data_IF_147341278722
#
_entry.id   IF_147341278722
#
_cell.length_a   1.000
_cell.length_b   1.000
_cell.length_c   1.000
_cell.angle_alpha   90.00
_cell.angle_beta   90.00
_cell.angle_gamma   90.00
#
_symmetry.space_group_name_H-M   'P 1'
#
loop_
_entity.id
_entity.type
_entity.pdbx_description
1 polymer ?
#
# COMPACT_ATOMS: atom_id res chain seq x y z
N UNK A 1 -33.57 28.63 26.88
CA UNK A 1 -33.48 27.93 26.20
C UNK A 1 -32.60 27.90 25.27
N UNK A 2 -32.21 29.29 24.46
CA UNK A 2 -31.38 29.27 23.36
C UNK A 2 -29.64 29.01 24.22
N UNK A 3 -29.25 29.09 25.39
CA UNK A 3 -28.09 29.11 25.62
C UNK A 3 -27.46 27.81 25.45
N UNK A 4 -28.52 26.82 26.02
CA UNK A 4 -27.95 25.26 26.06
C UNK A 4 -27.94 25.05 25.04
N UNK A 5 -28.16 25.46 23.92
CA UNK A 5 -27.70 24.02 22.30
C UNK A 5 -26.56 24.99 22.17
N UNK A 6 -25.90 26.02 22.16
CA UNK A 6 -25.12 26.69 21.61
C UNK A 6 -23.84 26.12 22.44
N UNK A 7 -23.59 25.48 23.67
CA UNK A 7 -22.75 25.04 24.59
C UNK A 7 -22.31 23.87 24.02
N UNK A 8 -23.73 23.00 23.43
CA UNK A 8 -23.49 21.73 23.05
C UNK A 8 -22.96 21.44 21.40
N UNK A 9 -23.14 22.36 20.69
CA UNK A 9 -22.97 22.38 19.81
C UNK A 9 -21.31 22.85 19.61
N UNK A 10 -20.32 23.82 20.48
CA UNK A 10 -19.34 23.40 21.01
C UNK A 10 -18.40 22.48 21.41
N UNK A 11 -18.91 21.66 22.09
CA UNK A 11 -18.33 20.15 22.81
C UNK A 11 -18.11 19.41 21.44
N UNK A 12 -19.16 19.24 20.58
CA UNK A 12 -19.25 18.21 19.57
C UNK A 12 -18.14 18.59 18.03
N UNK A 13 -18.13 20.03 17.96
CA UNK A 13 -17.06 20.42 16.77
C UNK A 13 -15.42 20.36 17.28
N UNK A 14 -14.94 20.69 18.72
CA UNK A 14 -13.58 20.74 19.74
C UNK A 14 -12.67 19.44 19.13
N UNK A 15 -13.21 17.87 19.33
CA UNK A 15 -12.63 17.35 18.88
C UNK A 15 -12.18 16.76 17.86
N UNK A 16 -13.82 17.30 16.62
CA UNK A 16 -13.27 17.29 15.35
C UNK A 16 -12.50 17.89 14.81
N UNK A 17 -12.79 19.42 15.43
CA UNK A 17 -11.64 20.21 15.07
C UNK A 17 -10.21 20.19 14.78
N UNK A 18 -10.11 19.45 16.35
CA UNK A 18 -7.94 18.97 16.78
C UNK A 18 -8.11 17.73 15.99
N UNK A 19 -8.70 16.77 15.90
CA UNK A 19 -8.70 15.97 15.01
C UNK A 19 -8.01 16.31 13.21
N UNK A 20 -8.89 17.48 12.51
CA UNK A 20 -8.01 17.99 11.19
C UNK A 20 -7.17 18.92 11.63
N UNK A 21 -7.13 19.61 12.74
CA UNK A 21 -5.54 20.55 12.65
C UNK A 21 -4.49 19.57 12.60
N UNK A 22 -4.63 18.28 13.70
CA UNK A 22 -3.46 16.99 13.89
C UNK A 22 -3.35 16.56 12.55
N UNK A 23 -4.42 16.29 11.61
CA UNK A 23 -4.03 15.59 10.26
C UNK A 23 -3.46 16.73 9.23
N UNK A 24 -3.65 18.26 9.69
CA UNK A 24 -3.07 19.31 8.82
C UNK A 24 -1.38 19.79 9.33
N UNK A 25 -1.27 19.50 10.29
CA UNK A 25 0.07 19.56 11.29
C UNK A 25 0.75 18.28 10.53
N UNK A 26 0.40 17.00 10.56
CA UNK A 26 1.03 15.74 10.16
C UNK A 26 0.67 15.94 8.78
N UNK A 27 0.31 16.42 7.35
CA UNK A 27 0.18 16.75 5.89
C UNK A 27 1.31 17.98 6.22
N UNK A 28 1.34 19.21 6.92
CA UNK A 28 2.55 20.21 6.72
C UNK A 28 4.03 19.44 6.90
N UNK A 29 3.98 19.00 7.71
CA UNK A 29 5.16 17.82 8.51
C UNK A 29 6.20 16.99 7.09
N UNK A 30 5.33 16.59 6.78
CA UNK A 30 5.39 15.39 5.87
C UNK A 30 5.75 16.04 4.26
N UNK A 31 4.75 17.00 4.10
CA UNK A 31 5.52 18.39 2.67
C UNK A 31 7.08 18.71 3.51
N UNK A 32 6.95 19.43 4.35
CA UNK A 32 8.63 20.00 4.68
C UNK A 32 9.50 19.12 4.60
N UNK A 33 9.41 17.90 5.09
CA UNK A 33 10.47 16.48 4.67
C UNK A 33 10.63 16.00 3.55
N UNK A 34 9.48 15.90 2.45
CA UNK A 34 9.38 15.77 1.14
C UNK A 34 10.63 16.34 0.74
N UNK A 35 10.05 17.94 1.04
CA UNK A 35 11.15 18.50 0.60
C UNK A 35 12.50 18.80 0.93
N UNK A 36 12.87 17.75 1.81
CA UNK A 36 14.60 17.53 2.34
C UNK A 36 15.45 17.06 1.16
N UNK A 37 16.22 17.48 0.64
CA UNK A 37 17.21 16.80 0.02
C UNK A 37 18.11 15.78 0.89
N UNK A 38 18.18 16.07 2.00
CA UNK A 38 19.20 14.98 2.85
C UNK A 38 18.15 13.58 3.64
N UNK A 39 16.62 13.62 3.17
CA UNK A 39 16.18 12.59 3.53
C UNK A 39 16.10 11.04 2.55
N UNK A 40 15.95 10.45 2.74
CA UNK A 40 16.00 9.27 2.10
C UNK A 40 14.53 8.89 2.20
N UNK A 41 13.94 8.88 0.94
CA UNK A 41 12.44 9.15 0.20
C UNK A 41 11.77 7.73 -0.50
N UNK A 42 11.19 7.28 0.31
CA UNK A 42 10.48 5.94 -0.06
C UNK A 42 8.94 6.36 -0.83
N UNK A 43 8.68 5.35 -1.90
CA UNK A 43 7.27 5.79 -2.05
C UNK A 43 6.49 4.16 -1.81
N UNK A 44 5.65 4.29 -1.38
CA UNK A 44 4.26 2.67 -1.18
C UNK A 44 3.37 2.93 -2.47
N UNK A 45 3.22 1.83 -3.77
CA UNK A 45 2.94 2.22 -4.44
C UNK A 45 1.90 0.85 -4.74
N UNK A 46 0.18 0.71 -4.27
CA UNK A 46 -0.82 0.25 -4.48
C UNK A 46 -1.96 0.14 -4.42
N UNK A 47 -3.01 -0.74 -4.21
CA UNK A 47 -4.32 -0.58 -3.88
C UNK A 47 -4.31 -0.20 -2.21
N UNK A 48 -5.66 -0.73 -1.69
CA UNK A 48 -6.28 -0.45 -0.81
C UNK A 48 -5.14 -1.39 0.27
N UNK A 49 -4.58 -2.60 0.12
CA UNK A 49 -3.86 -2.86 1.03
C UNK A 49 -2.74 -1.88 1.42
N UNK A 50 -2.07 -1.52 0.22
CA UNK A 50 -1.05 -0.39 0.40
C UNK A 50 -1.72 1.35 1.50
N UNK A 51 -2.69 1.29 1.34
CA UNK A 51 -3.20 2.23 1.34
C UNK A 51 -3.76 2.45 3.62
N UNK A 52 -3.72 1.40 3.50
CA UNK A 52 -3.83 0.59 5.35
C UNK A 52 -2.76 0.85 5.74
N UNK A 53 -1.70 0.45 5.42
CA UNK A 53 -0.24 1.01 5.89
C UNK A 53 -0.04 2.32 6.34
N UNK A 54 -1.05 3.16 6.17
CA UNK A 54 -1.30 4.41 6.98
C UNK A 54 -0.07 5.26 6.24
N UNK A 55 -0.68 6.88 5.72
CA UNK A 55 -0.17 7.69 5.19
C UNK A 55 1.21 8.14 5.09
N UNK A 56 1.73 7.89 6.34
CA UNK A 56 3.52 7.67 6.22
C UNK A 56 3.55 6.60 5.81
N UNK A 57 3.13 5.31 6.53
CA UNK A 57 3.60 4.29 6.53
C UNK A 57 4.40 4.27 8.34
N UNK A 58 3.59 4.54 9.11
CA UNK A 58 4.21 4.71 10.24
C UNK A 58 5.19 3.78 11.24
N UNK A 59 4.22 2.35 10.86
CA UNK A 59 4.86 1.09 11.42
C UNK A 59 6.52 0.97 10.80
N UNK A 60 6.34 1.08 9.37
CA UNK A 60 7.61 0.82 8.79
C UNK A 60 8.27 1.67 9.20
N UNK A 61 8.38 2.94 9.20
CA UNK A 61 9.33 4.20 9.75
C UNK A 61 10.06 3.78 11.23
N UNK A 62 9.15 3.02 12.11
CA UNK A 62 9.13 2.55 13.50
C UNK A 62 9.98 1.64 13.32
N UNK A 63 9.68 0.44 12.76
CA UNK A 63 11.04 -0.61 11.96
C UNK A 63 12.10 0.05 11.85
N UNK A 64 12.44 0.75 10.92
CA UNK A 64 13.39 1.19 10.06
C UNK A 64 14.38 2.07 10.82
N UNK A 65 13.71 2.79 11.89
CA UNK A 65 14.65 3.77 12.99
C UNK A 65 15.09 2.21 14.17
N UNK A 66 14.69 1.23 14.14
CA UNK A 66 15.66 0.38 14.66
C UNK A 66 16.85 -0.10 13.94
N UNK A 67 17.35 0.07 12.76
CA UNK A 67 17.71 -0.16 11.84
C UNK A 67 19.07 1.00 11.68
N UNK A 68 18.22 2.31 11.47
CA UNK A 68 18.89 3.79 11.03
C UNK A 68 18.44 4.57 11.69
N UNK A 69 18.62 4.95 13.06
CA UNK A 69 18.22 5.51 14.29
C UNK A 69 18.90 7.06 13.90
N UNK A 70 19.76 7.45 13.39
CA UNK A 70 20.31 8.65 12.83
C UNK A 70 19.57 9.17 11.42
N UNK A 71 18.85 7.85 10.25
CA UNK A 71 18.63 8.35 9.51
C UNK A 71 17.70 9.44 9.46
N UNK A 72 17.56 10.30 8.01
CA UNK A 72 16.22 10.40 7.91
C UNK A 72 15.73 10.31 6.48
N UNK A 73 14.75 8.90 7.27
CA UNK A 73 13.95 8.72 6.32
C UNK A 73 12.34 9.09 5.95
N UNK A 74 11.95 9.30 5.22
CA UNK A 74 10.38 9.81 4.89
C UNK A 74 9.40 8.66 3.68
N UNK A 75 8.34 8.33 3.91
CA UNK A 75 7.66 7.12 3.43
C UNK A 75 6.63 8.27 2.97
N UNK A 76 5.86 8.04 1.44
CA UNK A 76 4.78 8.76 0.65
C UNK A 76 3.78 7.55 0.59
N UNK A 77 2.45 7.61 0.86
CA UNK A 77 2.21 6.25 0.89
C UNK A 77 1.01 6.62 -0.66
N UNK A 78 1.37 6.01 -1.63
CA UNK A 78 0.22 5.93 -2.70
C UNK A 78 -0.90 4.83 -2.85
N UNK A 79 -1.18 4.51 -1.86
CA UNK A 79 -2.49 3.17 -1.75
C UNK A 79 -3.46 3.89 -1.98
N UNK A 80 -3.82 3.20 -3.62
CA UNK A 80 -5.54 4.14 -3.98
C UNK A 80 -6.43 2.60 -3.93
N UNK A 81 -7.55 2.81 -3.19
CA UNK A 81 -8.16 1.47 -2.36
C UNK A 81 -8.87 1.35 -3.88
N UNK A 82 -9.73 0.24 -3.85
CA UNK A 82 -10.53 -0.08 -5.28
C UNK A 82 -9.95 0.45 -6.33
N UNK A 83 -8.52 0.60 -7.04
CA UNK A 83 -8.22 0.57 -7.99
C UNK A 83 -6.99 -0.48 -8.19
N UNK A 84 -7.24 -0.77 -9.36
CA UNK A 84 -6.49 -2.15 -10.17
C UNK A 84 -4.93 -1.55 -10.56
N UNK A 85 -4.14 -1.88 -10.95
CA UNK A 85 -3.04 -1.88 -11.55
C UNK A 85 -3.10 -0.56 -12.56
N UNK A 86 -3.94 -0.49 -13.89
CA UNK A 86 -4.25 0.22 -14.65
C UNK A 86 -4.49 1.50 -14.41
N UNK A 87 -4.78 2.07 -13.06
CA UNK A 87 -4.60 3.59 -12.36
C UNK A 87 -3.69 3.44 -12.54
N UNK A 88 -2.23 3.05 -12.96
CA UNK A 88 -1.12 3.62 -12.27
C UNK A 88 -0.52 4.60 -13.51
N UNK A 89 -1.14 4.20 -14.61
CA UNK A 89 -1.26 5.61 -15.82
C UNK A 89 -1.30 6.79 -15.43
N UNK A 90 -2.54 6.92 -14.53
CA UNK A 90 -3.27 8.14 -14.25
C UNK A 90 -2.24 8.55 -12.94
N UNK A 91 -1.28 7.87 -11.94
CA UNK A 91 -0.74 8.73 -11.24
C UNK A 91 0.73 8.96 -11.05
N UNK A 92 0.99 7.87 -12.54
CA UNK A 92 2.40 8.44 -12.72
C UNK A 92 2.22 9.92 -13.64
N UNK A 93 1.93 9.88 -14.26
CA UNK A 93 1.75 11.06 -14.94
C UNK A 93 1.25 12.46 -14.42
N UNK A 94 0.16 11.98 -13.74
CA UNK A 94 -1.08 13.65 -13.51
C UNK A 94 -0.89 13.10 -11.95
N UNK A 95 -1.40 15.00 -11.44
CA UNK A 95 -2.13 15.04 -10.34
C UNK A 95 -3.44 13.96 -9.84
N UNK A 96 -3.19 13.10 -9.11
CA UNK A 96 -4.59 12.65 -8.75
C UNK A 96 -5.16 13.08 -7.28
N UNK A 97 -6.60 13.33 -7.57
CA UNK A 97 -7.21 13.84 -5.99
C UNK A 97 -7.86 12.61 -5.73
N UNK A 98 -7.50 12.07 -4.60
CA UNK A 98 -7.94 10.63 -4.25
C UNK A 98 -8.60 10.88 -2.48
N UNK A 99 -9.94 10.49 -1.79
CA UNK A 99 -10.54 11.04 -1.07
C UNK A 99 -10.57 12.59 -0.46
N UNK A 100 -9.97 13.16 -1.01
CA UNK A 100 -9.54 14.77 -0.56
C UNK A 100 -8.32 15.02 -1.00
N UNK A 101 -7.51 14.15 -0.87
CA UNK A 101 -5.97 14.67 -0.55
C UNK A 101 -5.25 14.50 -2.06
N UNK A 102 -4.61 15.66 -2.48
CA UNK A 102 -3.90 15.58 -3.79
C UNK A 102 -2.91 15.00 -4.00
N UNK A 103 -2.40 13.86 -4.78
CA UNK A 103 -1.09 13.57 -4.98
C UNK A 103 -0.14 14.06 -6.21
N UNK A 104 0.80 14.48 -5.69
CA UNK A 104 1.60 15.01 -7.36
C UNK A 104 1.68 13.90 -7.96
N UNK A 105 2.22 13.79 -9.35
CA UNK A 105 2.64 12.85 -10.57
C UNK A 105 3.52 12.29 -9.43
N UNK A 106 3.52 10.84 -9.94
CA UNK A 106 4.98 9.61 -9.07
C UNK A 106 5.62 10.43 -9.81
N UNK A 107 5.80 10.51 -11.22
CA UNK A 107 7.32 10.61 -11.93
C UNK A 107 8.24 12.15 -11.55
N UNK A 108 6.85 13.37 -11.01
CA UNK A 108 7.41 14.36 -10.62
C UNK A 108 7.74 14.77 -9.47
N UNK A 109 7.97 13.62 -7.95
CA UNK A 109 8.07 13.27 -6.88
C UNK A 109 10.03 13.35 -6.41
N UNK A 110 10.39 13.54 -5.71
CA UNK A 110 11.75 13.45 -5.10
C UNK A 110 11.89 12.17 -4.45
N UNK A 111 11.96 10.66 -5.20
CA UNK A 111 12.12 9.67 -4.26
C UNK A 111 13.48 8.65 -4.68
N UNK A 112 13.95 7.86 -3.73
CA UNK A 112 14.76 7.24 -3.69
C UNK A 112 14.56 5.50 -3.71
N UNK A 113 13.35 5.29 -3.71
CA UNK A 113 12.84 3.67 -3.75
C UNK A 113 11.47 4.08 -3.77
N UNK A 114 10.85 3.29 -4.88
CA UNK A 114 9.77 2.67 -5.26
C UNK A 114 9.27 1.30 -4.85
N UNK A 115 8.25 1.35 -4.13
CA UNK A 115 7.86 -0.22 -3.08
C UNK A 115 6.65 -0.09 -4.02
N UNK A 116 6.10 -1.37 -4.99
CA UNK A 116 4.90 -1.58 -5.82
C UNK A 116 4.67 -3.03 -5.35
N UNK A 117 3.64 -2.98 -4.85
CA UNK A 117 2.73 -3.87 -4.25
C UNK A 117 1.91 -4.44 -5.51
N UNK A 118 1.15 -5.80 -5.09
CA UNK A 118 1.02 -6.35 -6.54
C UNK A 118 -1.01 -5.75 -7.22
N UNK A 119 -1.40 -5.00 -6.39
CA UNK A 119 -2.50 -4.95 -7.20
C UNK A 119 -3.73 -5.70 -6.77
N UNK A 120 -3.39 -6.89 -6.12
CA UNK A 120 -4.29 -8.57 -6.03
C UNK A 120 -5.22 -8.41 -5.84
N UNK A 121 -5.57 -7.58 -4.50
CA UNK A 121 -6.89 -7.42 -4.14
C UNK A 121 -7.87 -6.82 -4.75
N UNK A 122 -7.22 -5.79 -5.96
CA UNK A 122 -8.43 -5.77 -7.02
C UNK A 122 -7.96 -6.07 -8.42
N UNK A 123 -8.37 -7.40 -8.76
CA UNK A 123 -7.89 -8.00 -10.02
C UNK A 123 -8.54 -7.56 -11.08
N UNK A 124 -8.13 -7.45 -12.34
CA UNK A 124 -8.73 -7.31 -13.91
C UNK A 124 -9.85 -8.08 -13.91
N UNK A 125 -10.53 -8.48 -12.87
CA UNK A 125 -12.04 -9.49 -13.50
C UNK A 125 -12.55 -9.33 -14.42
N UNK A 126 -12.49 -7.81 -15.22
CA UNK A 126 -13.15 -7.37 -16.43
C UNK A 126 -13.16 -8.30 -17.44
N UNK A 127 -12.02 -8.92 -17.43
CA UNK A 127 -10.88 -9.36 -18.80
C UNK A 127 -11.01 -11.06 -18.47
N UNK A 128 -11.17 -12.09 -19.34
CA UNK A 128 -10.54 -13.66 -18.92
C UNK A 128 -9.12 -13.57 -18.36
N UNK A 129 -9.25 -14.53 -17.07
CA UNK A 129 -8.14 -14.35 -16.56
C UNK A 129 -6.94 -14.35 -16.93
N UNK A 130 -6.33 -15.16 -18.09
CA UNK A 130 -5.50 -15.13 -18.62
C UNK A 130 -4.59 -14.04 -19.59
N UNK A 131 -5.89 -13.07 -19.79
CA UNK A 131 -5.59 -12.29 -20.94
C UNK A 131 -5.16 -11.11 -19.56
N UNK A 132 -5.88 -11.06 -18.27
CA UNK A 132 -5.84 -10.39 -17.12
C UNK A 132 -4.69 -10.32 -16.43
N UNK A 133 -3.76 -11.44 -16.79
CA UNK A 133 -2.31 -11.86 -16.50
C UNK A 133 -1.69 -10.59 -17.16
N UNK A 134 -1.50 -11.18 -18.57
CA UNK A 134 -1.18 -10.42 -19.48
C UNK A 134 -0.71 -8.90 -19.32
N UNK A 135 -2.22 -8.46 -19.14
CA UNK A 135 -2.50 -7.18 -18.78
C UNK A 135 -1.44 -6.51 -17.53
N UNK A 136 -1.72 -7.36 -16.89
CA UNK A 136 -0.89 -6.67 -15.12
C UNK A 136 0.64 -6.85 -16.08
N UNK A 137 1.14 -7.77 -16.19
CA UNK A 137 2.34 -7.97 -16.90
C UNK A 137 3.08 -6.76 -17.93
N UNK A 138 1.65 -6.43 -18.64
CA UNK A 138 2.68 -5.05 -19.70
C UNK A 138 2.55 -3.50 -18.37
N UNK A 139 1.60 -3.97 -17.47
CA UNK A 139 0.87 -2.15 -17.03
C UNK A 139 2.46 -2.38 -16.06
N UNK A 140 3.19 -3.54 -15.38
CA UNK A 140 4.41 -3.61 -14.87
C UNK A 140 5.39 -3.10 -15.69
N UNK A 141 5.95 -3.71 -16.52
CA UNK A 141 6.57 -3.18 -18.02
C UNK A 141 6.67 -1.39 -17.96
N UNK A 142 5.42 -0.76 -18.31
CA UNK A 142 5.30 0.23 -18.39
C UNK A 142 5.56 1.24 -17.40
N UNK A 143 5.34 0.82 -16.14
CA UNK A 143 5.50 1.42 -14.69
C UNK A 143 6.84 1.31 -14.48
N UNK A 144 7.52 0.56 -14.89
CA UNK A 144 9.46 0.71 -14.81
C UNK A 144 10.18 0.96 -15.60
N UNK A 145 9.54 1.14 -16.90
CA UNK A 145 9.74 1.80 -18.01
C UNK A 145 9.64 3.24 -17.90
N UNK A 146 8.64 3.73 -17.38
CA UNK A 146 8.62 4.99 -17.55
C UNK A 146 8.86 5.81 -16.16
N UNK A 147 9.39 4.63 -15.17
CA UNK A 147 10.01 5.45 -13.82
C UNK A 147 11.51 5.34 -14.57
N UNK A 148 11.99 4.32 -14.89
CA UNK A 148 13.20 4.46 -15.31
C UNK A 148 13.64 5.16 -16.64
N UNK A 149 13.01 6.06 -17.49
CA UNK A 149 12.77 6.67 -18.54
C UNK A 149 13.32 8.14 -17.26
N UNK A 150 12.55 8.59 -16.47
CA UNK A 150 12.90 9.32 -15.77
C UNK A 150 13.92 9.44 -14.65
N UNK A 151 13.95 8.70 -13.99
CA UNK A 151 14.91 8.32 -12.72
C UNK A 151 15.78 7.27 -13.44
N UNK A 152 16.74 6.67 -13.70
CA UNK A 152 17.59 5.48 -14.24
C UNK A 152 18.30 5.30 -12.45
N UNK A 153 18.71 5.87 -12.34
CA UNK A 153 19.21 5.15 -10.63
C UNK A 153 18.10 4.62 -9.81
N UNK A 154 17.12 5.30 -10.02
CA UNK A 154 15.90 4.25 -8.68
C UNK A 154 15.88 3.14 -8.36
N UNK A 155 15.91 2.61 -7.37
CA UNK A 155 15.85 1.35 -6.57
C UNK A 155 13.94 1.31 -7.02
N UNK A 156 13.65 0.09 -7.44
CA UNK A 156 12.46 -0.85 -7.51
C UNK A 156 12.48 -1.88 -6.64
N UNK A 157 11.32 -2.29 -6.26
CA UNK A 157 11.32 -3.24 -5.39
C UNK A 157 9.75 -3.85 -5.05
N UNK A 158 9.62 -4.81 -5.29
CA UNK A 158 8.15 -5.12 -5.52
C UNK A 158 7.61 -6.26 -4.27
N UNK A 159 6.37 -5.91 -3.77
CA UNK A 159 6.09 -6.26 -2.66
C UNK A 159 4.31 -7.12 -2.58
N UNK A 160 4.45 -7.94 -2.11
CA UNK A 160 3.48 -9.34 -2.72
C UNK A 160 2.95 -9.14 -1.20
N UNK A 161 1.72 -8.37 -1.33
CA UNK A 161 0.93 -8.57 0.27
C UNK A 161 0.66 -9.68 1.16
N UNK A 162 -0.01 -9.44 2.66
CA UNK A 162 -0.65 -10.93 3.00
C UNK A 162 -1.67 -11.63 2.19
N UNK A 163 -1.30 -12.87 2.44
CA UNK A 163 -2.12 -14.10 2.00
C UNK A 163 -4.01 -13.52 2.02
N UNK A 164 -4.74 -13.49 1.19
CA UNK A 164 -5.99 -13.58 1.16
C UNK A 164 -6.71 -15.00 1.46
N UNK A 165 -7.67 -15.08 2.75
CA UNK A 165 -8.63 -16.27 3.36
C UNK A 165 -9.48 -16.63 2.76
N UNK A 166 -9.09 -18.32 2.21
CA UNK A 166 -10.24 -19.02 1.02
C UNK A 166 -11.58 -18.80 2.06
N UNK A 167 -11.40 -19.28 3.36
CA UNK A 167 -12.48 -19.49 3.97
C UNK A 167 -12.90 -18.16 4.55
N UNK A 168 -12.72 -17.19 5.29
CA UNK A 168 -12.83 -15.46 5.82
C UNK A 168 -12.95 -14.57 5.00
N UNK A 169 -12.58 -14.65 3.42
CA UNK A 169 -12.33 -13.14 2.93
C UNK A 169 -13.79 -12.94 2.50
N UNK A 170 -13.64 -11.15 3.02
CA UNK A 170 -15.31 -10.67 3.07
C UNK A 170 -16.20 -10.85 3.68
N UNK A 171 -15.93 -12.08 5.04
CA UNK A 171 -16.37 -11.83 6.02
C UNK A 171 -16.91 -10.68 6.66
N UNK A 172 -18.11 -9.88 7.39
CA UNK A 172 -18.41 -8.79 7.43
C UNK A 172 -18.63 -7.40 6.99
N UNK A 173 -18.29 -7.76 5.66
CA UNK A 173 -18.55 -6.79 4.56
C UNK A 173 -19.03 -6.49 3.28
N UNK A 174 -18.78 -8.06 3.08
CA UNK A 174 -19.97 -8.57 1.92
C UNK A 174 -20.03 -10.03 1.87
N UNK A 175 -21.45 -9.81 1.52
CA UNK A 175 -22.31 -11.26 1.54
C UNK A 175 -21.89 -12.25 -0.09
N UNK A 176 -21.09 -13.18 0.80
CA UNK A 176 -20.63 -13.97 -0.31
C UNK A 176 -20.88 -15.48 0.02
N UNK A 177 -21.07 -16.42 -0.89
CA UNK A 177 -21.41 -18.21 -0.49
C UNK A 177 -20.05 -18.36 -0.75
N UNK A 178 -19.70 -19.63 0.04
CA UNK A 178 -18.51 -19.90 0.26
C UNK A 178 -18.15 -20.46 -0.88
N UNK A 179 -18.47 -21.21 -2.13
CA UNK A 179 -18.03 -21.23 -3.53
C UNK A 179 -17.31 -20.15 -3.80
N UNK A 180 -18.36 -18.88 -4.18
CA UNK A 180 -17.58 -17.66 -4.90
C UNK A 180 -16.77 -16.81 -3.79
N UNK A 181 -16.26 -17.11 -2.57
CA UNK A 181 -15.35 -16.85 -1.98
C UNK A 181 -14.17 -17.40 -2.38
N UNK A 182 -14.22 -18.34 -2.54
CA UNK A 182 -12.80 -19.41 -2.92
C UNK A 182 -12.80 -18.78 -4.41
N UNK A 183 -13.64 -19.06 -5.06
CA UNK A 183 -13.53 -18.33 -6.66
C UNK A 183 -12.93 -16.88 -6.73
N UNK A 184 -13.29 -16.12 -5.66
CA UNK A 184 -12.93 -14.58 -5.56
C UNK A 184 -11.25 -14.62 -5.13
N UNK A 185 -11.08 -15.26 -3.50
CA UNK A 185 -9.88 -15.18 -3.30
C UNK A 185 -8.92 -16.17 -4.13
N UNK A 186 -9.29 -17.21 -5.28
CA UNK A 186 -8.37 -17.98 -6.44
C UNK A 186 -8.09 -16.78 -7.36
N UNK A 187 -8.45 -15.84 -8.10
CA UNK A 187 -8.04 -15.05 -8.82
C UNK A 187 -7.15 -13.97 -8.17
N UNK A 188 -7.41 -13.82 -6.93
CA UNK A 188 -6.50 -12.73 -6.52
C UNK A 188 -4.97 -13.31 -6.03
N UNK A 189 -5.01 -14.26 -5.26
CA UNK A 189 -4.03 -15.35 -5.43
C UNK A 189 -3.59 -15.66 -6.86
N UNK A 190 -3.98 -15.95 -7.85
CA UNK A 190 -3.42 -16.00 -9.03
C UNK A 190 -2.69 -14.70 -9.72
N UNK A 191 -3.45 -13.19 -9.31
CA UNK A 191 -3.04 -12.18 -9.38
C UNK A 191 -1.59 -11.57 -8.54
N UNK A 192 -1.30 -12.23 -7.69
CA UNK A 192 -0.50 -12.11 -6.68
C UNK A 192 0.97 -12.87 -7.32
N UNK A 193 0.56 -14.13 -7.11
CA UNK A 193 0.88 -15.31 -7.76
C UNK A 193 2.06 -14.75 -9.39
N UNK A 194 1.00 -14.28 -10.03
CA UNK A 194 1.89 -13.34 -11.24
C UNK A 194 3.07 -12.61 -11.13
N UNK A 195 2.54 -11.29 -10.24
CA UNK A 195 3.38 -10.32 -9.51
C UNK A 195 4.38 -10.99 -8.89
N UNK A 196 5.01 -12.31 -8.10
CA UNK A 196 5.70 -12.32 -7.43
C UNK A 196 6.51 -13.66 -9.17
N UNK A 197 5.83 -14.03 -9.54
CA UNK A 197 6.77 -15.02 -11.01
C UNK A 197 7.33 -13.37 -12.35
N UNK A 198 6.16 -12.41 -12.42
CA UNK A 198 7.17 -11.48 -12.75
C UNK A 198 8.06 -10.80 -12.10
N UNK A 199 8.85 -10.48 -10.82
CA UNK A 199 9.46 -9.79 -10.15
C UNK A 199 10.83 -11.22 -10.15
N UNK A 200 10.60 -12.55 -10.36
CA UNK A 200 11.75 -13.30 -10.22
C UNK A 200 11.66 -12.95 -11.94
N UNK A 201 10.82 -13.76 -12.62
CA UNK A 201 11.84 -13.32 -13.75
C UNK A 201 12.08 -12.29 -14.45
N UNK A 202 12.27 -10.92 -13.50
CA UNK A 202 13.09 -9.71 -14.27
C UNK A 202 14.09 -9.50 -12.79
N UNK A 203 14.32 -9.90 -12.62
CA UNK A 203 14.92 -10.03 -11.39
C UNK A 203 14.89 -8.79 -10.60
N UNK A 204 13.97 -8.65 -10.32
CA UNK A 204 13.31 -7.26 -9.49
C UNK A 204 12.98 -8.16 -7.94
N UNK A 205 13.90 -6.86 -6.96
CA UNK A 205 13.53 -7.24 -5.47
C UNK A 205 12.65 -7.58 -5.53
N UNK A 206 12.16 -8.42 -4.11
CA UNK A 206 10.99 -9.05 -4.24
C UNK A 206 10.48 -9.18 -2.10
N UNK A 207 10.05 -8.52 -1.57
CA UNK A 207 9.54 -8.69 -0.22
C UNK A 207 8.69 -9.88 -0.20
N UNK A 208 8.22 -11.20 -0.36
CA UNK A 208 7.12 -11.97 -0.35
C UNK A 208 6.70 -12.04 1.11
N UNK A 209 5.89 -11.43 1.52
CA UNK A 209 4.98 -11.23 2.75
C UNK A 209 3.94 -12.46 2.31
N UNK A 210 3.47 -12.89 1.18
CA UNK A 210 2.51 -13.84 0.64
C UNK A 210 2.37 -14.89 1.57
N UNK A 211 3.78 -15.55 0.98
CA UNK A 211 3.99 -16.95 1.74
C UNK A 211 4.54 -17.32 2.84
N UNK A 212 5.14 -16.05 3.36
CA UNK A 212 5.22 -15.77 5.12
C UNK A 212 4.06 -15.56 5.65
N UNK A 213 2.75 -15.73 5.48
CA UNK A 213 1.53 -15.05 6.14
C UNK A 213 0.68 -15.90 5.90
N UNK A 214 1.09 -17.08 5.56
CA UNK A 214 0.17 -18.32 5.09
C UNK A 214 0.02 -19.35 6.54
N UNK A 215 -0.65 -19.41 7.23
CA UNK A 215 -1.10 -20.70 7.73
C UNK A 215 -1.97 -21.72 7.72
N UNK A 216 -1.46 -22.93 7.74
CA UNK A 216 -2.30 -24.23 7.46
C UNK A 216 -2.62 -24.10 5.89
N UNK A 217 -2.02 -23.16 4.97
CA UNK A 217 -2.05 -23.04 3.67
C UNK A 217 -3.10 -21.77 3.09
N UNK A 218 -3.86 -22.24 4.34
CA UNK A 218 -4.49 -20.24 4.10
C UNK A 218 -4.43 -19.28 4.36
N UNK A 219 -4.81 -17.79 4.12
CA UNK A 219 -4.54 -16.63 4.37
C UNK A 219 -4.58 -16.81 6.09
N UNK A 220 -3.41 -16.59 7.18
CA UNK A 220 -3.69 -16.10 8.74
C UNK A 220 -4.35 -15.36 8.78
N UNK A 221 -5.78 -15.55 9.60
CA UNK A 221 -6.99 -14.82 10.17
C UNK A 221 -6.23 -13.88 10.73
N UNK A 222 -5.67 -14.05 11.66
CA UNK A 222 -4.89 -12.63 12.82
C UNK A 222 -3.98 -11.52 11.87
N UNK A 223 -3.74 -12.29 10.50
CA UNK A 223 -3.33 -10.66 9.82
C UNK A 223 -4.73 -9.73 9.07
N UNK A 224 -5.83 -10.82 9.18
CA UNK A 224 -6.84 -9.94 8.58
C UNK A 224 -7.62 -9.32 9.40
N UNK A 225 -8.30 -8.20 8.84
CA UNK A 225 -8.98 -7.19 9.68
C UNK A 225 -10.67 -7.64 10.05
N UNK A 226 -10.49 -8.20 11.03
CA UNK A 226 -11.63 -8.95 11.43
C UNK A 226 -13.02 -8.22 11.26
N UNK A 227 -13.58 -6.94 10.86
CA UNK A 227 -14.35 -5.80 10.18
C UNK A 227 -14.65 -6.65 8.65
N UNK A 228 -13.53 -6.64 7.62
CA UNK A 228 -14.11 -7.22 6.83
C UNK A 228 -12.94 -8.89 6.15
N UNK A 229 -12.23 -9.11 6.96
CA UNK A 229 -11.71 -10.42 6.53
C UNK A 229 -10.93 -10.50 4.96
N UNK A 230 -11.02 -8.70 4.48
CA UNK A 230 -9.52 -8.70 3.55
C UNK A 230 -8.89 -7.53 3.85
N UNK A 231 -8.80 -6.73 4.24
CA UNK A 231 -7.46 -5.80 4.80
C UNK A 231 -6.55 -6.24 6.35
N UNK A 232 -5.33 -5.49 6.29
CA UNK A 232 -4.67 -5.64 7.30
C UNK A 232 -5.26 -5.71 8.12
N UNK A 233 -5.31 -6.60 9.58
CA UNK A 233 -5.21 -6.12 11.18
C UNK A 233 -4.30 -5.28 11.46
N UNK A 234 -4.13 -4.61 12.62
CA UNK A 234 -3.07 -4.28 13.33
C UNK A 234 -1.85 -5.06 13.52
N UNK A 235 -2.23 -6.43 13.75
CA UNK A 235 -1.15 -7.58 13.62
C UNK A 235 -0.65 -7.53 12.38
N UNK A 236 -1.03 -7.46 11.11
CA UNK A 236 -1.28 -7.74 9.80
C UNK A 236 -0.15 -6.76 9.39
N UNK A 237 -0.70 -5.02 10.01
CA UNK A 237 0.48 -4.16 8.93
C UNK A 237 1.63 -3.87 10.14
N UNK A 238 1.89 -4.48 11.53
CA UNK A 238 2.79 -4.67 11.80
C UNK A 238 3.83 -5.74 11.34
N UNK A 239 3.09 -7.32 11.18
CA UNK A 239 3.89 -8.18 9.78
C UNK A 239 4.50 -7.64 8.75
N UNK A 240 3.69 -6.71 7.80
CA UNK A 240 3.65 -6.68 6.68
C UNK A 240 5.12 -5.48 7.10
N UNK A 241 5.36 -4.27 8.07
CA UNK A 241 6.05 -3.34 8.21
C UNK A 241 6.98 -3.66 8.51
N UNK A 242 7.60 -4.79 9.71
CA UNK A 242 8.78 -5.29 10.13
C UNK A 242 9.37 -6.33 8.76
N UNK A 243 8.53 -7.49 8.01
CA UNK A 243 8.80 -8.00 6.75
C UNK A 243 9.71 -6.83 5.49
N UNK A 244 8.95 -5.45 5.76
CA UNK A 244 9.53 -4.73 4.51
C UNK A 244 10.83 -4.05 4.75
N UNK A 245 11.09 -3.75 6.61
CA UNK A 245 11.92 -2.99 7.14
C UNK A 245 13.26 -3.83 7.19
N UNK A 246 13.18 -5.16 7.37
CA UNK A 246 14.20 -6.11 7.57
C UNK A 246 14.19 -6.26 6.14
N UNK A 247 13.77 -6.49 4.98
CA UNK A 247 13.86 -6.82 3.68
C UNK A 247 15.37 -5.21 3.19
N UNK A 248 14.47 -4.12 3.25
CA UNK A 248 15.34 -3.15 2.76
C UNK A 248 16.68 -2.83 3.53
N UNK A 249 16.79 -3.43 4.94
CA UNK A 249 18.02 -3.45 5.99
C UNK A 249 19.05 -4.69 5.15
N UNK A 250 18.37 -6.19 5.50
CA UNK A 250 19.65 -7.43 4.73
C UNK A 250 19.84 -6.80 3.21
N UNK A 251 19.35 -5.83 2.50
CA UNK A 251 19.88 -5.84 1.05
C UNK A 251 20.37 -4.18 0.43
N UNK A 252 20.30 -3.64 2.26
CA UNK A 252 21.24 -2.47 1.95
C UNK A 252 20.48 -1.63 0.84
N UNK A 253 19.51 -1.22 1.13
CA UNK A 253 19.20 -0.67 -0.11
C UNK A 253 18.41 0.95 0.58
N UNK A 254 18.61 0.95 1.71
CA UNK A 254 18.79 2.27 2.24
C UNK A 254 20.15 2.59 2.63
N UNK A 255 20.12 4.11 1.74
CA UNK A 255 22.10 4.42 2.41
C UNK A 255 22.14 5.54 3.33
#
# INVERSE_FOLDING_TARGET
MIFSLLLVIFIILTPFQTAVDQRLNVLGAQTKLLTDDSAFKIILFGDSMTSFLGPSGDEILSNLKTYYPNSKIVIQNYGFGSKNILFAKEVLEKQTDYLGVKYPPLLQTNLDLLIIESFANNPLSEYPLEEGLKIQNRALDEIISKVHEVKPDIKIVFLATIAPSKTHFGEGSVELTPQKREEWVSERITYLKNHIEYANSHNIPLINVYEKSLKDGDGNKDFLNPGDNIHPSIEGIKFISAEVADFLHSNNLIN
#
